data_IF_355136723563
#
_entry.id   IF_355136723563
#
_cell.length_a   1.000
_cell.length_b   1.000
_cell.length_c   1.000
_cell.angle_alpha   90.00
_cell.angle_beta   90.00
_cell.angle_gamma   90.00
#
_symmetry.space_group_name_H-M   'P 1'
#
loop_
_entity.id
_entity.type
_entity.pdbx_description
1 polymer ?
#
# COMPACT_ATOMS: atom_id res chain seq x y z
N UNK A 1 54.08 -78.32 12.15
CA UNK A 1 53.74 -77.41 12.90
C UNK A 1 53.74 -75.96 12.17
N UNK A 2 52.52 -75.31 12.11
CA UNK A 2 52.44 -74.03 10.94
C UNK A 2 51.39 -73.31 12.04
N UNK A 3 51.80 -72.17 12.21
CA UNK A 3 50.93 -71.69 13.16
C UNK A 3 50.13 -70.29 11.98
N UNK A 4 49.16 -70.43 12.30
CA UNK A 4 48.00 -69.81 11.39
C UNK A 4 47.49 -68.28 12.41
N UNK A 5 48.16 -67.11 11.56
CA UNK A 5 47.60 -66.05 12.63
C UNK A 5 46.73 -65.58 11.64
N UNK A 6 45.22 -65.21 12.57
CA UNK A 6 43.95 -64.58 12.04
C UNK A 6 44.55 -63.07 11.82
N UNK A 7 44.36 -63.05 10.91
CA UNK A 7 44.16 -61.30 10.72
C UNK A 7 42.83 -60.39 11.09
N UNK A 8 42.54 -59.80 11.89
CA UNK A 8 41.28 -58.94 12.08
C UNK A 8 41.13 -57.89 11.01
N UNK A 9 39.78 -57.64 11.00
CA UNK A 9 39.16 -56.57 9.84
C UNK A 9 39.03 -55.81 10.36
N UNK A 10 40.23 -54.44 9.36
CA UNK A 10 39.90 -53.03 9.66
C UNK A 10 38.53 -52.66 9.70
N UNK A 11 37.78 -52.08 10.86
CA UNK A 11 36.91 -51.02 10.66
C UNK A 11 37.31 -50.01 10.36
N UNK A 12 36.77 -49.59 8.65
CA UNK A 12 36.79 -48.68 8.15
C UNK A 12 35.45 -47.39 8.90
N UNK A 13 35.79 -46.71 10.22
CA UNK A 13 35.31 -46.12 10.50
C UNK A 13 34.53 -44.99 9.38
N UNK A 14 33.51 -44.74 8.49
CA UNK A 14 33.22 -43.73 7.81
C UNK A 14 32.51 -42.69 8.52
N UNK A 15 33.49 -41.38 8.36
CA UNK A 15 32.77 -40.27 9.39
C UNK A 15 32.14 -39.35 8.33
N UNK A 16 30.85 -39.34 9.08
CA UNK A 16 29.61 -38.88 8.22
C UNK A 16 30.41 -37.54 8.55
N UNK A 17 30.35 -36.53 7.53
CA UNK A 17 30.82 -35.10 7.50
C UNK A 17 29.46 -34.17 6.97
N UNK A 18 28.69 -34.25 8.35
CA UNK A 18 27.19 -33.69 8.44
C UNK A 18 28.07 -32.00 8.11
N UNK A 19 27.50 -31.28 6.08
CA UNK A 19 27.98 -30.23 5.86
C UNK A 19 26.08 -29.73 6.35
N UNK A 20 26.92 -28.66 7.20
CA UNK A 20 25.29 -27.85 7.52
C UNK A 20 25.40 -26.76 6.70
N UNK A 21 25.11 -26.70 5.57
CA UNK A 21 24.71 -25.63 5.01
C UNK A 21 23.72 -24.61 5.28
N UNK A 22 24.53 -23.88 6.17
CA UNK A 22 23.83 -22.92 6.46
C UNK A 22 23.27 -21.94 5.11
N UNK A 23 22.02 -22.20 4.92
CA UNK A 23 21.21 -21.47 3.64
C UNK A 23 21.13 -20.26 4.18
N UNK A 24 21.51 -18.97 4.45
CA UNK A 24 21.07 -17.49 4.75
C UNK A 24 19.74 -17.29 4.35
N UNK A 25 18.75 -17.51 5.36
CA UNK A 25 17.70 -16.91 5.03
C UNK A 25 17.48 -15.68 4.97
N UNK A 26 17.84 -15.54 3.86
CA UNK A 26 17.26 -13.76 3.34
C UNK A 26 15.39 -14.03 3.72
N UNK A 27 15.16 -13.70 4.58
CA UNK A 27 14.14 -13.51 5.10
C UNK A 27 14.53 -11.51 4.85
N UNK A 28 14.26 -11.20 3.67
CA UNK A 28 14.00 -9.82 3.99
C UNK A 28 12.59 -10.08 4.16
N UNK A 29 12.17 -10.14 5.54
CA UNK A 29 10.92 -10.02 6.13
C UNK A 29 11.25 -8.20 6.14
N UNK A 30 10.34 -7.39 5.30
CA UNK A 30 10.51 -5.96 5.01
C UNK A 30 10.02 -5.73 6.49
N UNK A 31 11.11 -4.99 7.23
CA UNK A 31 10.75 -4.54 8.69
C UNK A 31 9.86 -3.82 8.39
N UNK A 32 8.54 -3.29 8.76
CA UNK A 32 7.73 -2.27 8.69
C UNK A 32 8.07 -0.92 9.23
N UNK A 33 8.67 -0.43 8.42
CA UNK A 33 9.35 0.92 8.47
C UNK A 33 8.35 2.10 9.55
N UNK A 34 8.85 1.98 10.62
CA UNK A 34 8.20 2.86 11.76
C UNK A 34 8.23 5.03 11.01
N UNK A 35 7.32 5.20 11.00
CA UNK A 35 7.79 7.05 10.25
C UNK A 35 8.90 7.14 11.30
N UNK A 36 9.55 8.04 10.55
CA UNK A 36 10.97 8.59 11.13
C UNK A 36 10.23 10.46 11.16
N UNK A 37 10.90 10.68 12.19
CA UNK A 37 10.64 12.19 12.37
C UNK A 37 10.02 13.29 11.54
N UNK A 38 11.14 13.22 10.75
CA UNK A 38 10.70 13.95 9.43
C UNK A 38 9.91 13.81 8.63
N UNK A 39 9.07 12.54 8.26
CA UNK A 39 7.99 11.98 7.80
C UNK A 39 6.62 12.85 8.64
N UNK A 40 6.82 12.52 10.34
CA UNK A 40 5.83 12.75 11.02
C UNK A 40 5.77 14.45 11.25
N UNK A 41 6.81 15.10 11.17
CA UNK A 41 6.46 16.47 11.13
C UNK A 41 6.42 17.19 9.39
N UNK A 42 6.50 16.74 9.08
CA UNK A 42 5.98 17.03 6.91
C UNK A 42 4.86 16.55 7.16
N UNK A 43 4.23 15.44 7.40
CA UNK A 43 2.39 15.12 7.81
C UNK A 43 1.87 16.01 8.47
N UNK A 44 2.06 16.17 9.72
CA UNK A 44 1.56 17.39 10.52
C UNK A 44 1.56 18.29 9.87
N UNK A 45 2.72 18.92 9.53
CA UNK A 45 2.25 20.77 9.12
C UNK A 45 1.40 20.60 7.13
N UNK A 46 1.71 19.34 6.96
CA UNK A 46 0.75 19.52 5.31
C UNK A 46 -0.94 18.80 5.76
N UNK A 47 -1.15 18.37 6.88
CA UNK A 47 -2.28 18.32 7.54
C UNK A 47 -3.43 19.23 7.84
N UNK A 48 -2.06 19.97 8.67
CA UNK A 48 -2.84 21.41 8.68
C UNK A 48 -3.45 22.87 8.06
N UNK A 49 -2.91 22.42 6.97
CA UNK A 49 -2.95 22.69 5.84
C UNK A 49 -4.23 22.18 4.66
N UNK A 50 -4.51 20.94 4.85
CA UNK A 50 -5.37 20.43 3.96
C UNK A 50 -6.64 20.73 5.14
N UNK A 51 -6.63 20.64 6.61
CA UNK A 51 -7.41 20.85 7.02
C UNK A 51 -8.24 21.99 7.09
N UNK A 52 -7.56 23.31 7.08
CA UNK A 52 -8.08 24.15 7.38
C UNK A 52 -8.03 24.98 5.80
N UNK A 53 -7.70 24.39 4.73
CA UNK A 53 -8.16 24.52 3.18
C UNK A 53 -9.17 23.44 1.96
N UNK A 54 -9.70 22.28 2.55
CA UNK A 54 -10.26 21.16 1.99
C UNK A 54 -11.54 20.94 2.23
N UNK A 55 -12.16 20.87 1.17
CA UNK A 55 -13.90 20.21 1.72
C UNK A 55 -13.47 18.85 2.50
N UNK A 56 -13.41 18.62 3.70
CA UNK A 56 -13.57 17.51 4.29
C UNK A 56 -14.84 16.76 4.67
N UNK A 57 -14.94 15.64 4.56
CA UNK A 57 -15.77 15.13 5.28
C UNK A 57 -15.96 15.06 7.03
N UNK A 58 -17.01 15.79 8.04
CA UNK A 58 -16.56 15.60 9.09
C UNK A 58 -16.20 14.24 9.78
N UNK A 59 -15.46 14.67 10.89
CA UNK A 59 -14.95 13.31 11.98
C UNK A 59 -16.51 12.86 12.37
N UNK A 60 -16.68 11.64 12.10
CA UNK A 60 -17.89 10.81 12.70
C UNK A 60 -18.92 10.99 11.92
N UNK A 61 -18.58 11.03 10.40
CA UNK A 61 -19.26 11.34 8.97
C UNK A 61 -19.75 9.50 8.55
N UNK A 62 -20.49 8.87 8.24
CA UNK A 62 -20.92 7.23 8.08
C UNK A 62 -20.27 7.20 6.95
N UNK A 63 -19.73 7.56 6.09
CA UNK A 63 -18.70 7.48 4.71
C UNK A 63 -16.95 7.08 5.42
N UNK A 64 -16.91 8.71 6.14
CA UNK A 64 -15.73 8.49 6.33
C UNK A 64 -15.58 7.22 7.62
N UNK A 65 -16.34 7.12 8.91
CA UNK A 65 -16.34 6.09 9.80
C UNK A 65 -15.98 4.65 8.67
N UNK A 66 -16.57 4.50 8.02
CA UNK A 66 -16.86 3.12 7.10
C UNK A 66 -15.74 2.92 6.40
N UNK A 67 -14.98 4.19 5.41
CA UNK A 67 -13.91 3.58 4.94
C UNK A 67 -12.45 3.85 5.94
N UNK A 68 -12.47 4.46 7.08
CA UNK A 68 -12.25 3.98 8.18
C UNK A 68 -11.89 2.36 8.96
N UNK A 69 -13.04 1.59 8.86
CA UNK A 69 -13.62 0.92 8.89
C UNK A 69 -12.92 -0.03 8.40
N UNK A 70 -12.83 -0.49 7.05
CA UNK A 70 -12.27 -0.95 6.01
C UNK A 70 -10.87 -1.03 6.62
N UNK A 71 -9.87 0.61 6.09
CA UNK A 71 -8.70 0.63 6.30
C UNK A 71 -8.15 -0.40 7.94
N UNK A 72 -9.23 -0.10 8.59
CA UNK A 72 -8.31 -0.10 9.74
C UNK A 72 -8.36 -2.42 10.14
N UNK A 73 -9.73 -2.88 9.57
CA UNK A 73 -9.60 -4.21 8.61
C UNK A 73 -9.09 -4.73 7.98
N UNK A 74 -8.34 -4.11 6.97
CA UNK A 74 -7.10 -4.28 5.78
C UNK A 74 -5.89 -4.27 6.91
N UNK A 75 -5.84 -3.31 7.86
CA UNK A 75 -4.27 -3.27 8.65
C UNK A 75 -4.47 -4.36 9.56
N UNK A 76 -5.41 -4.31 10.20
CA UNK A 76 -5.47 -5.83 11.09
C UNK A 76 -4.74 -7.06 10.57
N UNK A 77 -6.20 -7.10 9.54
CA UNK A 77 -5.33 -8.74 8.70
C UNK A 77 -4.21 -8.92 8.15
N UNK A 78 -3.63 -7.94 7.63
CA UNK A 78 -2.24 -7.78 6.85
C UNK A 78 -1.08 -7.53 8.19
N UNK A 79 -1.48 -7.21 9.29
CA UNK A 79 -0.45 -7.16 10.54
C UNK A 79 0.33 -5.43 10.55
N UNK A 80 -0.50 -5.07 9.89
CA UNK A 80 0.62 -3.57 9.87
C UNK A 80 -0.31 -2.99 10.83
N UNK A 81 -0.56 -2.85 11.84
CA UNK A 81 -1.38 -1.90 12.41
C UNK A 81 -0.70 -1.41 14.07
N UNK A 82 0.45 -2.88 13.95
CA UNK A 82 1.59 -2.72 15.44
C UNK A 82 2.38 -1.82 15.30
N UNK A 83 2.62 -1.34 13.93
CA UNK A 83 3.86 0.07 13.30
C UNK A 83 3.10 1.37 12.88
N UNK A 84 2.12 1.65 12.34
CA UNK A 84 1.57 2.48 11.97
C UNK A 84 -0.10 3.19 12.84
N UNK A 85 -0.37 4.11 12.88
CA UNK A 85 -1.88 4.46 13.43
C UNK A 85 -2.12 5.08 12.05
N UNK A 86 -3.03 3.64 11.46
CA UNK A 86 -3.71 4.72 9.95
C UNK A 86 -5.12 5.12 10.29
N UNK A 87 -4.86 6.27 9.30
CA UNK A 87 -6.02 7.19 9.67
C UNK A 87 -6.66 7.63 7.97
N UNK A 88 -7.75 7.65 7.91
CA UNK A 88 -8.37 7.70 6.32
C UNK A 88 -9.55 9.39 6.46
N UNK A 89 -9.15 10.33 5.73
CA UNK A 89 -10.03 11.43 5.03
C UNK A 89 -10.58 11.07 3.70
N UNK A 90 -11.88 11.36 4.05
CA UNK A 90 -12.29 11.82 2.73
C UNK A 90 -12.61 13.00 1.97
N UNK A 91 -12.30 13.47 1.27
CA UNK A 91 -12.17 14.70 0.29
C UNK A 91 -13.60 14.77 -0.51
N UNK A 92 -14.53 15.89 -0.10
CA UNK A 92 -15.99 15.92 -0.91
C UNK A 92 -15.52 16.99 -2.31
N UNK A 93 -14.95 15.97 -2.75
CA UNK A 93 -14.39 16.10 -4.65
C UNK A 93 -14.66 14.71 -5.63
N UNK A 94 -15.66 14.62 -6.68
CA UNK A 94 -15.81 14.27 -7.48
C UNK A 94 -14.87 13.81 -8.17
N UNK A 95 -13.92 14.25 -8.30
CA UNK A 95 -12.67 13.65 -9.08
C UNK A 95 -11.77 12.32 -8.30
N UNK A 96 -11.59 11.08 -9.46
CA UNK A 96 -11.00 10.02 -8.95
C UNK A 96 -9.56 10.09 -8.14
N UNK A 97 -9.11 10.51 -7.08
CA UNK A 97 -7.90 10.83 -6.40
C UNK A 97 -8.10 10.23 -5.22
N UNK A 98 -6.91 9.55 -4.72
CA UNK A 98 -6.38 9.22 -2.97
C UNK A 98 -5.12 9.28 -3.32
N UNK A 99 -4.49 9.59 -2.17
CA UNK A 99 -3.01 10.47 -1.98
C UNK A 99 -2.49 10.12 -0.48
N UNK A 100 -1.30 9.54 0.20
CA UNK A 100 -0.97 9.70 1.34
C UNK A 100 -0.09 10.87 1.29
N UNK A 101 0.09 11.27 2.71
CA UNK A 101 1.07 12.55 3.11
C UNK A 101 2.09 11.83 4.10
N UNK A 102 1.77 11.17 4.76
CA UNK A 102 3.16 10.62 5.51
C UNK A 102 2.19 9.94 6.96
N UNK A 103 3.07 9.64 8.25
CA UNK A 103 2.30 9.38 9.42
C UNK A 103 1.19 8.82 9.34
N UNK A 104 0.59 7.61 8.38
CA UNK A 104 -0.16 7.01 8.47
C UNK A 104 -1.38 7.90 7.99
N UNK A 105 -1.54 8.57 7.25
CA UNK A 105 -2.53 9.97 6.75
C UNK A 105 -2.98 9.43 5.37
N UNK A 106 -4.38 8.91 5.04
CA UNK A 106 -4.68 8.56 3.80
C UNK A 106 -5.85 9.40 3.07
N UNK A 107 -5.78 9.76 2.01
CA UNK A 107 -6.93 10.49 1.51
C UNK A 107 -7.58 9.78 0.18
N UNK A 108 -9.28 10.20 0.52
CA UNK A 108 -9.94 9.49 -1.32
C UNK A 108 -10.70 10.64 -0.70
N UNK A 109 -10.73 10.56 -2.08
CA UNK A 109 -12.08 11.30 -2.81
C UNK A 109 -13.49 10.91 -3.05
N UNK A 110 -14.26 11.44 -2.87
CA UNK A 110 -15.90 10.98 -2.92
C UNK A 110 -15.58 10.08 -4.16
N UNK A 111 -15.91 11.34 -5.18
CA UNK A 111 -15.29 10.47 -6.77
C UNK A 111 -15.13 8.66 -6.79
N UNK A 112 -13.23 8.65 -5.74
CA UNK A 112 -12.73 7.61 -5.99
C UNK A 112 -13.55 6.65 -5.16
N UNK A 113 -13.83 6.86 -4.17
CA UNK A 113 -14.95 5.94 -3.17
C UNK A 113 -16.09 5.28 -4.02
N UNK A 114 -17.09 6.42 -5.24
CA UNK A 114 -17.98 5.82 -6.04
C UNK A 114 -17.36 5.29 -7.37
N UNK A 115 -16.41 5.43 -7.33
CA UNK A 115 -15.66 4.66 -8.46
C UNK A 115 -15.47 3.34 -8.00
N UNK A 116 -15.16 2.43 -6.96
CA UNK A 116 -14.59 1.48 -6.68
C UNK A 116 -15.72 0.28 -6.61
N UNK A 117 -15.55 -0.62 -7.09
CA UNK A 117 -16.35 -1.48 -7.66
C UNK A 117 -17.00 -2.53 -6.52
N UNK A 118 -15.39 -2.30 -5.45
CA UNK A 118 -15.96 -3.94 -4.81
C UNK A 118 -14.89 -3.39 -3.61
N UNK A 119 -15.43 -3.57 -2.51
CA UNK A 119 -14.51 -3.69 -1.31
C UNK A 119 -13.13 -4.02 -1.37
N UNK A 120 -12.52 -5.15 -2.58
CA UNK A 120 -11.32 -5.77 -2.82
C UNK A 120 -10.58 -4.80 -3.59
N UNK A 121 -11.31 -3.83 -4.27
CA UNK A 121 -10.39 -2.88 -5.17
C UNK A 121 -10.53 -1.68 -4.28
N UNK A 122 -11.51 -1.02 -3.45
CA UNK A 122 -10.46 0.05 -2.09
C UNK A 122 -9.39 -0.46 -1.16
N UNK A 123 -9.70 -1.96 -0.75
CA UNK A 123 -8.53 -2.52 0.07
C UNK A 123 -7.38 -2.55 -0.73
N UNK A 124 -7.30 -2.69 -2.05
CA UNK A 124 -6.23 -2.38 -3.27
C UNK A 124 -5.84 -0.76 -3.11
N UNK A 125 -6.21 -0.27 -3.35
CA UNK A 125 -6.07 1.22 -3.64
C UNK A 125 -5.55 1.92 -1.94
N UNK A 126 -6.18 1.28 -0.94
CA UNK A 126 -5.67 1.52 0.94
C UNK A 126 -4.29 1.04 0.63
N UNK A 127 -4.21 -0.13 0.26
CA UNK A 127 -2.95 -0.74 0.55
C UNK A 127 -1.93 -0.44 -0.39
N UNK A 128 -2.22 0.27 -2.20
CA UNK A 128 -1.17 0.93 -2.20
C UNK A 128 -0.56 2.02 -1.67
N UNK A 129 -1.27 2.78 -1.13
CA UNK A 129 -1.15 3.88 0.01
C UNK A 129 -0.13 3.51 1.33
N UNK A 130 -0.87 2.24 1.63
CA UNK A 130 0.10 1.77 2.64
C UNK A 130 1.58 1.24 2.18
N UNK A 131 1.49 0.96 1.30
CA UNK A 131 2.72 0.63 0.36
C UNK A 131 3.95 1.34 0.54
N UNK A 132 3.31 2.94 0.12
CA UNK A 132 3.84 3.95 0.06
C UNK A 132 4.92 4.43 1.25
N UNK A 133 3.95 3.94 2.36
CA UNK A 133 4.19 4.24 3.82
C UNK A 133 5.35 2.82 4.13
N UNK A 134 5.32 1.81 3.75
CA UNK A 134 6.04 0.52 4.21
C UNK A 134 7.04 0.42 3.24
N UNK A 135 7.03 1.37 1.74
CA UNK A 135 8.38 1.68 1.67
C UNK A 135 9.45 3.00 1.98
N UNK A 136 9.09 3.49 3.06
CA UNK A 136 9.68 4.96 3.66
C UNK A 136 9.66 5.77 2.61
N UNK A 137 8.62 6.04 1.90
CA UNK A 137 8.57 6.91 0.56
C UNK A 137 8.42 8.50 1.40
N UNK A 138 8.10 8.23 2.53
CA UNK A 138 7.99 9.58 2.96
C UNK A 138 8.86 10.04 4.01
N UNK A 139 9.95 9.21 4.49
CA UNK A 139 11.31 9.17 5.20
C UNK A 139 12.51 9.60 4.12
N UNK A 140 12.18 9.37 3.11
CA UNK A 140 13.44 10.03 2.14
C UNK A 140 13.25 11.55 1.85
N UNK A 141 14.90 12.18 2.23
CA UNK A 141 14.74 13.49 1.27
C UNK A 141 14.47 13.90 0.19
N UNK A 142 13.64 15.07 -0.17
CA UNK A 142 12.81 15.49 -1.40
C UNK A 142 14.03 15.82 -2.23
N UNK A 143 14.76 15.76 -3.23
CA UNK A 143 15.17 16.89 -3.84
C UNK A 143 14.81 17.72 -4.15
N UNK A 144 15.16 19.09 -4.05
CA UNK A 144 14.52 20.46 -4.02
C UNK A 144 13.42 20.52 -5.19
N UNK A 145 11.96 20.74 -4.67
CA UNK A 145 10.96 20.73 -5.81
C UNK A 145 9.74 19.70 -5.69
N UNK A 146 9.95 18.89 -4.28
CA UNK A 146 9.01 18.22 -4.37
C UNK A 146 6.84 18.25 -4.29
N UNK A 147 6.29 17.80 -3.92
CA UNK A 147 5.07 17.48 -4.09
C UNK A 147 4.27 18.62 -3.09
N UNK A 148 4.83 19.32 -1.97
CA UNK A 148 4.47 20.52 -1.20
C UNK A 148 4.12 21.50 -1.84
N UNK A 149 5.64 21.84 -2.81
CA UNK A 149 5.17 22.87 -3.54
C UNK A 149 4.37 23.07 -4.79
N UNK A 150 3.88 21.86 -5.33
CA UNK A 150 2.93 21.68 -6.02
C UNK A 150 1.60 21.58 -5.28
N UNK A 151 1.50 21.30 -4.29
CA UNK A 151 0.35 20.75 -3.27
C UNK A 151 -0.24 22.77 -3.15
N UNK A 152 0.81 23.45 -2.65
CA UNK A 152 0.50 24.68 -2.17
C UNK A 152 0.69 26.13 -3.34
N UNK A 153 1.54 25.68 -4.41
CA UNK A 153 1.37 26.71 -4.89
C UNK A 153 2.53 27.76 -4.34
N UNK A 154 3.65 27.61 -5.39
CA UNK A 154 4.40 29.16 -5.37
C UNK A 154 3.46 30.38 -5.44
N UNK A 155 3.36 31.27 -4.70
CA UNK A 155 2.92 32.31 -5.04
C UNK A 155 1.81 33.05 -5.43
N UNK A 156 0.68 33.06 -5.04
CA UNK A 156 -0.12 34.05 -5.45
C UNK A 156 -1.38 33.50 -6.59
N UNK A 157 -1.51 32.01 -6.43
CA UNK A 157 -2.59 31.41 -6.57
C UNK A 157 -3.96 30.85 -5.59
N UNK A 158 -5.34 31.66 -5.88
CA UNK A 158 -5.87 31.13 -5.45
C UNK A 158 -6.55 30.09 -5.29
N UNK A 159 -6.03 29.42 -3.87
CA UNK A 159 -6.42 27.88 -3.58
C UNK A 159 -7.44 27.11 -4.16
N UNK A 160 -8.59 28.06 -4.50
CA UNK A 160 -9.85 27.58 -4.91
C UNK A 160 -10.19 27.15 -6.06
N UNK A 161 -9.20 27.10 -7.11
CA UNK A 161 -8.72 27.00 -8.61
C UNK A 161 -7.65 26.04 -8.68
N UNK A 162 -7.28 24.98 -7.83
CA UNK A 162 -5.89 24.11 -7.41
C UNK A 162 -7.13 22.77 -7.62
N UNK A 163 -7.31 21.82 -8.31
CA UNK A 163 -7.86 20.71 -8.41
C UNK A 163 -7.07 19.90 -7.84
N UNK A 164 -8.08 19.30 -6.51
CA UNK A 164 -7.84 17.88 -5.84
C UNK A 164 -7.01 17.25 -7.20
N UNK A 165 -7.27 16.85 -8.18
CA UNK A 165 -6.60 15.77 -9.38
C UNK A 165 -4.98 16.09 -9.38
N UNK A 166 -4.48 17.44 -9.97
CA UNK A 166 -3.00 18.26 -9.81
C UNK A 166 -1.95 17.21 -8.67
N UNK A 167 -2.37 16.79 -7.38
CA UNK A 167 -1.60 16.14 -6.29
C UNK A 167 -0.62 15.72 -6.13
N UNK A 168 -0.63 14.77 -7.66
CA UNK A 168 0.16 13.85 -8.49
C UNK A 168 1.27 13.84 -9.35
N UNK A 169 2.04 15.16 -9.17
CA UNK A 169 2.98 16.12 -10.37
C UNK A 169 4.16 15.15 -10.33
N UNK A 170 4.76 14.46 -9.59
CA UNK A 170 5.80 13.93 -9.81
C UNK A 170 5.76 12.19 -9.25
N UNK A 171 5.26 11.87 -10.38
CA UNK A 171 5.17 9.88 -9.97
C UNK A 171 6.88 9.78 -10.22
N UNK A 172 7.48 8.86 -9.37
CA UNK A 172 8.76 8.10 -9.58
C UNK A 172 8.35 6.84 -9.70
N UNK A 173 8.53 6.43 -11.03
CA UNK A 173 7.86 5.02 -11.27
C UNK A 173 8.73 3.92 -10.69
N UNK A 174 9.85 4.37 -10.22
CA UNK A 174 10.56 3.03 -9.17
C UNK A 174 9.52 3.20 -7.60
N UNK A 175 9.33 3.95 -7.12
CA UNK A 175 8.52 3.99 -5.99
C UNK A 175 6.90 3.72 -6.14
N UNK A 176 6.20 3.91 -7.57
CA UNK A 176 4.83 3.07 -7.76
C UNK A 176 4.79 1.80 -7.86
N UNK A 177 6.46 1.56 -8.30
CA UNK A 177 6.27 -0.19 -8.20
C UNK A 177 6.61 -0.90 -7.11
N UNK A 178 7.32 -0.31 -6.21
CA UNK A 178 7.56 -0.64 -4.65
C UNK A 178 6.26 -0.79 -3.70
N UNK A 179 5.46 0.45 -3.90
CA UNK A 179 4.54 0.45 -3.39
C UNK A 179 3.61 -0.74 -4.04
N UNK A 180 3.21 -0.89 -5.21
CA UNK A 180 2.61 -1.75 -5.72
C UNK A 180 2.78 -3.41 -5.01
N UNK A 181 4.41 -3.33 -5.52
CA UNK A 181 4.63 -4.83 -4.37
C UNK A 181 4.28 -5.04 -3.41
N UNK A 182 4.16 -4.10 -2.78
CA UNK A 182 4.48 -4.17 -0.89
C UNK A 182 2.61 -3.98 -0.79
N UNK A 183 1.72 -3.41 -1.65
CA UNK A 183 0.08 -3.16 -2.09
C UNK A 183 -0.18 -4.51 -2.14
N UNK A 184 0.15 -5.56 -3.27
CA UNK A 184 -0.15 -6.74 -3.40
C UNK A 184 0.03 -7.67 -2.58
N UNK A 185 1.19 -7.77 -1.32
CA UNK A 185 1.41 -8.44 0.09
C UNK A 185 0.48 -7.99 1.19
N UNK A 186 0.14 -6.88 1.21
CA UNK A 186 -0.84 -6.11 1.91
C UNK A 186 -2.35 -6.88 1.63
N UNK A 187 -2.75 -6.64 0.60
CA UNK A 187 -4.01 -7.29 -0.07
C UNK A 187 -3.64 -8.73 0.11
N UNK A 188 -2.62 -9.88 -0.07
CA UNK A 188 -3.05 -11.02 0.32
C UNK A 188 -3.41 -11.72 1.63
N UNK A 189 -2.10 -11.04 2.64
CA UNK A 189 -2.05 -11.23 4.11
C UNK A 189 -3.65 -10.40 4.77
N UNK A 190 -4.28 -9.38 4.21
CA UNK A 190 -5.62 -9.15 4.66
C UNK A 190 -6.74 -10.13 3.98
N UNK A 191 -6.36 -11.03 2.82
CA UNK A 191 -7.44 -11.96 2.86
C UNK A 191 -7.88 -11.46 1.30
N UNK A 192 -7.78 -10.38 0.85
CA UNK A 192 -7.92 -9.82 -0.42
C UNK A 192 -7.21 -10.63 -1.39
N UNK A 193 -8.46 -10.88 -2.77
CA UNK A 193 -7.63 -11.19 -4.03
C UNK A 193 -6.36 -9.85 -4.38
N UNK A 194 -5.51 -10.43 -4.70
CA UNK A 194 -4.80 -8.81 -4.91
C UNK A 194 -4.35 -8.93 -6.61
N UNK A 195 -5.48 -9.49 -7.35
CA UNK A 195 -5.87 -9.01 -8.63
C UNK A 195 -7.06 -7.68 -8.86
N UNK A 196 -7.50 -7.89 -7.25
CA UNK A 196 -8.54 -6.16 -7.35
C UNK A 196 -7.07 -4.81 -7.93
N UNK A 197 -5.72 -5.03 -7.52
CA UNK A 197 -4.91 -4.04 -7.95
C UNK A 197 -4.98 -3.82 -9.58
N UNK A 198 -4.91 -4.96 -10.14
CA UNK A 198 -4.71 -5.06 -11.33
C UNK A 198 -6.20 -4.44 -11.77
N UNK A 199 -7.05 -5.62 -11.33
CA UNK A 199 -8.56 -4.52 -12.16
C UNK A 199 -8.81 -3.18 -12.13
N UNK A 200 -8.67 -2.79 -10.85
CA UNK A 200 -8.60 -1.03 -10.21
C UNK A 200 -7.83 -0.24 -11.19
N UNK A 201 -6.36 -0.41 -11.49
CA UNK A 201 -5.51 0.25 -12.57
C UNK A 201 -6.70 0.15 -13.91
N UNK A 202 -6.53 -0.96 -14.17
CA UNK A 202 -7.49 -1.41 -15.38
C UNK A 202 -8.75 -0.20 -15.91
N UNK A 203 -9.29 -0.18 -15.01
CA UNK A 203 -10.83 0.71 -15.08
C UNK A 203 -10.24 2.23 -15.06
N UNK A 204 -9.39 2.31 -14.16
CA UNK A 204 -8.78 4.04 -14.17
C UNK A 204 -7.70 4.36 -15.33
N UNK A 205 -7.37 3.18 -15.65
CA UNK A 205 -6.93 3.43 -17.22
C UNK A 205 -7.53 3.78 -18.34
N UNK A 206 -8.91 4.15 -17.80
CA UNK A 206 -9.55 4.83 -19.25
C UNK A 206 -10.57 5.86 -19.10
N UNK A 207 -10.57 6.29 -17.81
CA UNK A 207 -10.45 7.70 -17.36
C UNK A 207 -10.20 9.09 -17.52
N UNK A 208 -9.03 9.13 -17.62
CA UNK A 208 -8.24 10.35 -18.10
C UNK A 208 -7.19 10.83 -16.33
N UNK A 209 -7.53 9.50 -15.53
CA UNK A 209 -7.03 10.36 -13.75
C UNK A 209 -5.57 10.73 -14.05
N UNK A 210 -5.30 11.70 -13.16
CA UNK A 210 -4.07 11.90 -13.02
C UNK A 210 -2.46 10.95 -12.97
N UNK A 211 -1.76 11.52 -13.38
CA UNK A 211 -0.72 10.89 -13.73
C UNK A 211 0.64 9.86 -12.54
N UNK A 212 -0.20 10.29 -11.35
CA UNK A 212 -0.03 9.11 -9.97
C UNK A 212 -0.83 7.84 -10.53
N UNK A 213 -1.67 7.61 -10.90
CA UNK A 213 -2.03 6.54 -11.95
C UNK A 213 -1.91 6.06 -13.48
N UNK A 214 -0.79 6.33 -13.83
CA UNK A 214 -0.24 6.25 -15.02
C UNK A 214 0.40 4.48 -15.45
N UNK A 215 -1.17 4.07 -15.72
CA UNK A 215 -1.51 2.44 -15.52
C UNK A 215 -0.63 1.59 -16.45
N UNK A 216 -0.30 1.52 -17.85
CA UNK A 216 0.18 0.39 -18.76
C UNK A 216 1.30 0.06 -18.22
N UNK A 217 2.65 0.55 -17.72
CA UNK A 217 3.77 -0.28 -17.48
C UNK A 217 3.35 -0.79 -15.87
N UNK A 218 2.70 -0.08 -15.12
CA UNK A 218 2.11 -0.79 -13.47
C UNK A 218 1.38 -2.08 -13.92
N UNK A 219 0.07 -1.87 -14.62
CA UNK A 219 -0.40 -3.19 -14.99
C UNK A 219 0.07 -4.42 -15.64
N UNK A 220 0.81 -4.29 -16.32
CA UNK A 220 2.16 -5.23 -16.65
C UNK A 220 2.76 -5.66 -15.65
N UNK A 221 3.51 -4.84 -14.60
CA UNK A 221 4.36 -5.03 -13.26
C UNK A 221 3.25 -5.91 -12.66
N UNK A 222 2.15 -5.76 -12.14
CA UNK A 222 1.18 -6.41 -11.24
C UNK A 222 0.86 -7.56 -11.99
N UNK A 223 0.71 -7.81 -12.66
CA UNK A 223 0.37 -9.08 -13.85
C UNK A 223 1.36 -9.98 -13.51
N UNK A 224 2.67 -9.40 -13.76
CA UNK A 224 3.87 -10.41 -13.94
C UNK A 224 3.98 -10.89 -12.23
N UNK A 225 3.48 -9.96 -11.69
CA UNK A 225 3.89 -10.55 -9.73
C UNK A 225 2.88 -11.14 -9.59
N UNK A 226 1.97 -11.13 -10.35
CA UNK A 226 0.89 -12.09 -9.75
C UNK A 226 0.83 -13.56 -10.63
N UNK A 227 1.78 -13.35 -11.79
CA UNK A 227 1.22 -15.01 -12.42
C UNK A 227 1.52 -16.05 -12.17
N UNK A 228 2.22 -16.11 -11.34
CA UNK A 228 2.89 -17.38 -10.42
C UNK A 228 2.53 -17.30 -8.98
N UNK A 229 1.13 -16.52 -8.59
CA UNK A 229 0.53 -16.44 -7.11
C UNK A 229 -0.42 -17.58 -7.24
N UNK A 230 -0.37 -18.76 -6.29
CA UNK A 230 -1.58 -19.51 -6.20
C UNK A 230 -2.96 -19.01 -5.69
N UNK A 231 -3.65 -19.48 -6.79
CA UNK A 231 -5.28 -18.90 -6.40
C UNK A 231 -5.53 -19.55 -4.87
N UNK A 232 -6.11 -18.30 -3.96
CA UNK A 232 -5.42 -18.48 -2.54
C UNK A 232 -7.45 -18.23 -2.61
N UNK A 233 -7.60 -18.76 -1.23
CA UNK A 233 -9.52 -18.79 -0.83
C UNK A 233 -9.93 -17.14 -0.59
N UNK A 234 -9.94 -16.40 -1.60
CA UNK A 234 -9.90 -15.05 -0.69
C UNK A 234 -11.06 -14.79 -0.94
N UNK A 235 -11.68 -13.57 -0.42
CA UNK A 235 -13.18 -12.72 0.27
C UNK A 235 -13.92 -12.56 -0.89
N UNK A 236 -14.85 -12.77 -1.11
CA UNK A 236 -15.72 -12.24 -1.94
C UNK A 236 -17.00 -11.82 -1.78
N UNK A 237 -17.14 -11.20 -0.88
CA UNK A 237 -17.95 -10.30 -0.34
C UNK A 237 -17.65 -9.03 0.06
N UNK A 238 -18.41 -8.31 -0.06
CA UNK A 238 -18.12 -6.96 0.77
C UNK A 238 -19.13 -7.20 2.10
N UNK A 239 -17.79 -6.43 2.89
CA UNK A 239 -18.23 -5.90 4.21
C UNK A 239 -19.40 -5.17 4.43
N UNK A 240 -19.98 -4.91 5.22
CA UNK A 240 -20.95 -4.44 6.01
C UNK A 240 -20.68 -2.98 6.19
N UNK A 241 -19.63 -2.83 6.43
CA UNK A 241 -18.59 -1.71 6.58
C UNK A 241 -18.68 -0.76 4.83
N UNK A 242 -18.31 -1.55 4.27
CA UNK A 242 -17.93 -1.52 2.53
C UNK A 242 -19.86 -0.50 2.17
N UNK A 243 -20.74 -1.99 2.29
CA UNK A 243 -21.96 -1.26 1.84
C UNK A 243 -22.47 -0.45 2.52
N UNK A 244 -22.55 -0.45 4.00
CA UNK A 244 -22.39 1.44 4.42
C UNK A 244 -22.06 2.18 3.59
N UNK A 245 -20.99 2.64 3.33
CA UNK A 245 -20.11 3.62 2.50
C UNK A 245 -20.52 3.63 1.58
N UNK A 246 -21.00 2.40 0.70
CA UNK A 246 -21.70 2.99 -0.84
C UNK A 246 -22.90 3.91 -0.31
N UNK A 247 -23.90 3.09 0.38
CA UNK A 247 -25.05 3.72 0.78
C UNK A 247 -25.27 5.28 0.61
N UNK A 248 -24.36 5.19 2.00
CA UNK A 248 -24.08 6.99 2.45
C UNK A 248 -23.88 7.86 1.46
N UNK A 249 -23.02 7.64 -0.05
CA UNK A 249 -22.51 8.29 -0.86
C UNK A 249 -23.54 8.83 -1.84
N UNK A 250 -24.78 7.38 -1.78
CA UNK A 250 -25.72 8.16 -2.58
C UNK A 250 -26.87 9.16 -1.94
N UNK A 251 -26.74 9.39 -1.11
CA UNK A 251 -27.44 10.50 -0.73
C UNK A 251 -26.84 11.82 -0.63
#
# INVERSE_FOLDING_TARGET
>A
MRSARRGAPAMHRLALVLVLVLVPALLHGGEARVACAAEIQRASATLAKIFGQWPLRPTGDPVGSALQAVATQLAVRAGEQTHRHWRTHVIRDSKLNAFSIGDGHVFVTEGMLRFVASEAELAALLAHEFGHHMAGHFCQAKKRGGVLRNLFGGSNARVQDRQVGELSASVDPIKERQADRIGALILERGGYNPQAAVLLAARMSTTGTPAHFQYGQRIEALQALLANKARGNWEASDSAAFTRMKGALQE
#
